data_IF_916599487633
#
_entry.id   IF_916599487633
#
_cell.length_a   1.000
_cell.length_b   1.000
_cell.length_c   1.000
_cell.angle_alpha   90.00
_cell.angle_beta   90.00
_cell.angle_gamma   90.00
#
_symmetry.space_group_name_H-M   'P 1'
#
loop_
_entity.id
_entity.type
_entity.pdbx_description
1 polymer ?
#
# COMPACT_ATOMS: atom_id res chain seq x y z
N UNK A 1 8.42 17.31 2.03
CA UNK A 1 7.93 16.08 2.89
C UNK A 1 8.64 14.90 2.21
N UNK A 2 8.98 13.85 2.82
CA UNK A 2 9.66 12.50 2.81
C UNK A 2 8.81 11.99 1.98
N UNK A 3 9.36 11.59 0.94
CA UNK A 3 8.98 10.36 -0.43
C UNK A 3 10.31 9.66 -0.83
N UNK A 4 10.04 8.58 -0.73
CA UNK A 4 10.39 7.24 -0.37
C UNK A 4 9.72 5.93 -0.78
N UNK A 5 10.76 5.43 -2.61
CA UNK A 5 10.08 4.02 -2.87
C UNK A 5 11.23 3.07 -3.32
N UNK A 6 10.70 1.73 -2.94
CA UNK A 6 11.86 0.82 -2.58
C UNK A 6 11.03 -0.49 -3.43
N UNK A 7 11.44 -1.47 -3.71
CA UNK A 7 11.22 -2.67 -4.12
C UNK A 7 11.41 -3.75 -3.34
N UNK A 8 10.73 -4.16 -2.97
CA UNK A 8 10.60 -5.91 -1.80
C UNK A 8 11.66 -6.61 -2.58
N UNK A 9 12.51 -7.27 -2.40
CA UNK A 9 13.10 -7.94 -3.60
C UNK A 9 13.00 -9.60 -3.40
N UNK A 10 12.46 -10.06 -1.98
CA UNK A 10 11.42 -11.12 -1.82
C UNK A 10 10.30 -11.29 -2.34
N UNK A 11 8.99 -10.53 -1.97
CA UNK A 11 8.11 -10.67 -2.67
C UNK A 11 7.78 -9.89 -4.25
N UNK A 12 8.74 -8.53 -4.53
CA UNK A 12 8.51 -7.87 -5.91
C UNK A 12 7.24 -7.23 -5.70
N UNK A 13 7.41 -6.62 -4.38
CA UNK A 13 6.40 -5.71 -4.21
C UNK A 13 6.50 -4.06 -4.30
N UNK A 14 6.00 -3.60 -5.01
CA UNK A 14 6.71 -2.27 -5.24
C UNK A 14 5.82 -0.88 -4.29
N UNK A 15 6.64 -0.22 -3.10
CA UNK A 15 6.23 0.20 -1.85
C UNK A 15 6.55 1.59 -2.17
N UNK A 16 5.99 2.67 -2.48
CA UNK A 16 5.90 4.07 -2.81
C UNK A 16 5.16 4.75 -1.29
N UNK A 17 6.08 5.73 -0.55
CA UNK A 17 5.73 6.11 0.77
C UNK A 17 5.86 7.98 -0.30
N UNK A 18 4.64 8.24 0.19
CA UNK A 18 4.72 9.61 0.19
C UNK A 18 4.06 10.74 1.39
N UNK A 19 4.79 11.15 2.67
CA UNK A 19 4.29 11.66 3.20
C UNK A 19 3.28 10.49 4.34
N UNK A 20 1.64 11.07 4.49
CA UNK A 20 1.23 10.03 5.11
C UNK A 20 0.38 8.70 4.52
N UNK A 21 0.78 9.33 3.16
CA UNK A 21 0.39 8.18 2.05
C UNK A 21 1.12 6.47 1.91
N UNK A 22 0.90 5.49 1.48
CA UNK A 22 1.74 4.28 1.49
C UNK A 22 1.01 3.91 -0.07
N UNK A 23 1.71 3.47 -0.89
CA UNK A 23 0.84 2.86 -1.83
C UNK A 23 1.96 1.49 -2.21
N UNK A 24 1.03 0.36 -2.13
CA UNK A 24 1.86 -0.84 -2.45
C UNK A 24 1.32 -1.54 -3.90
N UNK A 25 2.40 -1.72 -4.82
CA UNK A 25 1.55 -2.36 -5.90
C UNK A 25 2.34 -4.36 -5.95
N UNK A 26 1.15 -5.06 -5.45
CA UNK A 26 2.10 -6.18 -5.68
C UNK A 26 2.31 -6.85 -7.33
N UNK A 27 2.67 -7.79 -7.80
CA UNK A 27 3.42 -8.21 -9.02
C UNK A 27 1.85 -8.93 -9.78
N UNK A 28 1.28 -9.45 -8.58
CA UNK A 28 -0.26 -9.70 -8.98
C UNK A 28 -1.21 -8.93 -9.45
N UNK A 29 -0.95 -7.41 -9.43
CA UNK A 29 -1.78 -6.56 -9.95
C UNK A 29 -2.62 -5.84 -8.97
N UNK A 30 -2.48 -6.51 -7.75
CA UNK A 30 -3.35 -5.87 -6.50
C UNK A 30 -2.85 -4.59 -6.04
N UNK A 31 -3.15 -3.97 -5.80
CA UNK A 31 -3.33 -2.33 -5.29
C UNK A 31 -3.76 -2.27 -3.81
N UNK A 32 -2.59 -2.09 -2.73
CA UNK A 32 -2.95 -1.53 -1.70
C UNK A 32 -2.72 0.07 -1.28
N UNK A 33 -3.27 0.89 -0.41
CA UNK A 33 -3.29 2.07 -0.61
C UNK A 33 -3.82 2.30 0.69
N UNK A 34 -2.55 3.38 1.89
CA UNK A 34 -3.44 3.79 3.18
C UNK A 34 -3.15 5.11 3.01
N UNK A 35 -4.34 5.72 3.11
CA UNK A 35 -4.70 7.48 3.02
C UNK A 35 -5.59 8.19 3.74
N UNK A 36 -5.21 9.41 4.20
CA UNK A 36 -6.18 9.88 5.40
C UNK A 36 -6.95 8.87 6.16
N UNK A 37 -5.93 8.07 6.90
CA UNK A 37 -6.60 6.82 7.94
C UNK A 37 -7.65 5.74 7.31
N UNK A 38 -7.79 5.83 6.14
CA UNK A 38 -7.81 4.44 5.64
C UNK A 38 -7.18 3.92 4.41
N UNK A 39 -7.83 2.53 4.57
CA UNK A 39 -6.87 1.47 4.30
C UNK A 39 -8.17 0.91 2.82
N UNK A 40 -7.59 0.85 1.69
CA UNK A 40 -8.25 0.56 0.39
C UNK A 40 -7.30 -0.25 -0.14
N UNK A 41 -8.38 -1.58 -0.71
CA UNK A 41 -7.15 -2.84 -1.35
C UNK A 41 -8.39 -3.14 -2.73
N UNK A 42 -7.30 -2.54 -3.82
CA UNK A 42 -8.11 -2.67 -5.36
C UNK A 42 -7.49 -4.21 -5.92
N UNK A 43 -8.13 -4.47 -6.93
CA UNK A 43 -7.87 -5.96 -7.67
C UNK A 43 -6.94 -5.09 -9.34
N UNK A 44 -6.45 -6.25 -9.51
CA UNK A 44 -5.77 -5.85 -11.04
C UNK A 44 -6.59 -5.45 -12.29
N UNK A 45 -8.12 -5.72 -11.82
CA UNK A 45 -9.03 -4.66 -12.45
C UNK A 45 -9.55 -3.38 -12.24
N UNK A 46 -8.49 -2.80 -10.74
CA UNK A 46 -9.35 -1.74 -10.34
C UNK A 46 -10.53 -1.65 -9.74
N UNK A 47 -11.09 -2.63 -9.36
CA UNK A 47 -12.38 -2.61 -8.75
C UNK A 47 -11.65 -2.68 -7.05
N UNK A 48 -12.39 -1.58 -6.26
CA UNK A 48 -11.95 -1.62 -4.65
C UNK A 48 -12.60 -3.20 -4.21
N UNK A 49 -12.19 -4.08 -3.46
CA UNK A 49 -12.22 -4.97 -3.31
C UNK A 49 -12.66 -5.23 -1.23
N UNK A 50 -11.58 -3.83 -0.74
CA UNK A 50 -11.40 -3.48 0.45
C UNK A 50 -11.69 -2.14 0.70
N UNK A 51 -12.07 -1.39 1.42
CA UNK A 51 -11.96 -0.31 1.96
C UNK A 51 -12.78 -0.06 3.74
N UNK A 52 -12.15 0.17 4.50
CA UNK A 52 -12.01 0.47 5.79
C UNK A 52 -11.16 1.51 6.46
N UNK A 53 -11.63 1.65 7.70
CA UNK A 53 -10.56 2.21 8.45
C UNK A 53 -9.28 1.34 8.40
N UNK A 54 -8.22 2.82 8.51
CA UNK A 54 -6.95 1.64 8.52
C UNK A 54 -6.45 1.70 10.09
N UNK A 55 -5.74 0.94 10.14
CA UNK A 55 -5.75 0.20 11.75
C UNK A 55 -3.94 0.62 11.75
N UNK A 56 -3.04 0.57 13.23
CA UNK A 56 -1.91 0.88 12.97
C UNK A 56 -0.98 -0.24 12.73
N UNK A 57 -1.94 -1.63 13.03
CA UNK A 57 -1.30 -2.47 12.04
C UNK A 57 -1.11 -2.40 10.68
N UNK A 58 -2.23 -1.73 10.47
CA UNK A 58 -1.90 -1.43 8.32
C UNK A 58 -1.04 -0.87 8.23
N UNK A 59 -0.27 0.40 8.47
CA UNK A 59 0.75 0.90 8.52
C UNK A 59 1.91 0.47 8.71
N UNK A 60 2.36 -0.17 9.39
CA UNK A 60 3.60 -1.54 10.34
C UNK A 60 3.73 -2.04 9.20
N UNK A 61 2.53 -2.73 8.74
CA UNK A 61 2.65 -4.45 7.66
C UNK A 61 3.01 -3.48 6.45
N UNK A 62 2.63 -2.52 6.16
CA UNK A 62 3.38 -1.74 4.83
C UNK A 62 4.19 -0.93 4.82
N UNK A 63 5.15 -0.38 5.61
CA UNK A 63 5.91 0.30 5.84
C UNK A 63 7.65 -1.16 6.35
N UNK A 64 6.73 -2.32 6.48
CA UNK A 64 7.39 -3.25 6.54
C UNK A 64 8.21 -3.88 5.13
N UNK A 65 6.83 -3.69 4.56
CA UNK A 65 7.04 -4.16 3.00
C UNK A 65 8.49 -3.54 2.20
#
# INVERSE_FOLDING_TARGET
GKSGSHVNAKTGDKVDVTGNKITVRHPDGITEKLENGRFSMKDALGRTIIDRQATPADADRLKAL
#
